data_IF_315495658192
#
_entry.id   IF_315495658192
#
_cell.length_a   1.000
_cell.length_b   1.000
_cell.length_c   1.000
_cell.angle_alpha   90.00
_cell.angle_beta   90.00
_cell.angle_gamma   90.00
#
_symmetry.space_group_name_H-M   'P 1'
#
loop_
_entity.id
_entity.type
_entity.pdbx_description
1 polymer ?
#
# COMPACT_ATOMS: atom_id res chain seq x y z
N UNK A 1 3.41 25.80 -23.19
CA UNK A 1 4.31 24.64 -23.48
C UNK A 1 3.35 23.95 -24.98
N UNK A 2 4.04 24.03 -26.00
CA UNK A 2 4.45 23.76 -27.18
C UNK A 2 4.54 22.44 -27.61
N UNK A 3 3.51 22.51 -28.66
CA UNK A 3 3.47 20.93 -29.50
C UNK A 3 4.89 19.93 -29.64
N UNK A 4 5.83 20.65 -29.33
CA UNK A 4 7.37 19.95 -29.60
C UNK A 4 8.32 19.50 -28.31
N UNK A 5 7.29 19.92 -26.98
CA UNK A 5 7.74 19.11 -25.72
C UNK A 5 6.36 17.77 -25.86
N UNK A 6 5.70 17.58 -26.58
CA UNK A 6 5.09 16.87 -26.60
C UNK A 6 5.35 15.39 -27.32
N UNK A 7 5.94 16.07 -28.84
CA UNK A 7 6.91 15.45 -29.82
C UNK A 7 7.94 14.69 -29.07
N UNK A 8 9.10 15.58 -28.45
CA UNK A 8 10.05 15.08 -28.02
C UNK A 8 9.92 13.78 -26.54
N UNK A 9 8.53 13.95 -26.10
CA UNK A 9 8.60 12.99 -24.56
C UNK A 9 7.93 12.06 -26.24
N UNK A 10 7.49 11.96 -26.74
CA UNK A 10 6.65 10.66 -27.03
C UNK A 10 8.38 10.18 -28.41
N UNK A 11 9.00 10.86 -28.96
CA UNK A 11 9.70 10.03 -29.65
C UNK A 11 10.53 9.45 -28.78
N UNK A 12 11.17 9.86 -27.18
CA UNK A 12 11.75 9.55 -25.78
C UNK A 12 10.95 7.81 -25.11
N UNK A 13 9.95 7.69 -25.48
CA UNK A 13 8.97 6.84 -24.86
C UNK A 13 9.15 5.65 -26.11
N UNK A 14 9.19 5.38 -27.34
CA UNK A 14 8.97 4.97 -28.20
C UNK A 14 10.15 5.27 -29.36
N UNK A 15 11.60 4.85 -28.89
CA UNK A 15 12.50 4.52 -29.34
C UNK A 15 12.29 3.92 -30.41
N UNK A 16 11.56 2.27 -30.35
CA UNK A 16 11.66 1.58 -31.08
C UNK A 16 10.72 1.65 -32.33
N UNK A 17 9.96 2.40 -32.70
CA UNK A 17 9.13 2.93 -33.82
C UNK A 17 9.82 3.26 -34.78
N UNK A 18 10.25 2.57 -35.53
CA UNK A 18 10.73 3.01 -37.17
C UNK A 18 9.56 2.90 -38.00
N UNK A 19 9.72 4.81 -37.77
CA UNK A 19 8.95 5.84 -38.94
C UNK A 19 8.55 7.00 -38.39
N UNK A 20 7.29 7.65 -38.85
CA UNK A 20 7.20 9.19 -38.50
C UNK A 20 5.98 8.64 -37.80
N UNK A 21 5.79 9.53 -36.50
CA UNK A 21 5.43 9.17 -35.20
C UNK A 21 3.89 9.54 -36.13
N UNK A 22 2.78 8.92 -35.46
CA UNK A 22 1.34 8.90 -36.14
C UNK A 22 0.66 10.54 -35.86
N UNK A 23 0.37 11.01 -36.69
CA UNK A 23 -0.34 12.40 -36.12
C UNK A 23 -1.67 12.44 -35.29
N UNK A 24 -2.24 11.04 -35.32
CA UNK A 24 -3.54 10.68 -34.55
C UNK A 24 -2.74 11.12 -33.22
N UNK A 25 -1.80 10.02 -33.21
CA UNK A 25 -0.89 9.74 -31.81
C UNK A 25 -0.74 11.49 -30.93
N UNK A 26 -0.35 12.02 -31.76
CA UNK A 26 0.04 13.24 -30.87
C UNK A 26 -1.17 14.66 -30.85
N UNK A 27 -1.80 13.98 -31.56
CA UNK A 27 -3.44 14.86 -31.72
C UNK A 27 -3.91 14.49 -30.59
N UNK A 28 -3.53 13.01 -29.91
CA UNK A 28 -4.66 12.93 -28.31
C UNK A 28 -3.78 13.34 -27.86
N UNK A 29 -2.63 13.05 -27.48
CA UNK A 29 -1.84 13.69 -26.44
C UNK A 29 -1.56 14.99 -26.18
N UNK A 30 -1.88 15.94 -26.83
CA UNK A 30 -2.41 17.20 -27.20
C UNK A 30 -3.79 17.33 -26.43
N UNK A 31 -4.67 16.55 -26.81
CA UNK A 31 -6.19 16.85 -26.06
C UNK A 31 -6.11 16.52 -24.58
N UNK A 32 -5.16 15.55 -24.52
CA UNK A 32 -4.99 15.20 -22.93
C UNK A 32 -4.18 16.12 -22.09
N UNK A 33 -3.05 16.55 -22.60
CA UNK A 33 -2.15 18.44 -22.14
C UNK A 33 -3.56 19.47 -21.61
N UNK A 34 -4.17 19.80 -22.84
CA UNK A 34 -5.02 20.64 -22.65
C UNK A 34 -6.11 20.35 -21.74
N UNK A 35 -6.79 19.02 -21.50
CA UNK A 35 -7.85 18.60 -20.73
C UNK A 35 -6.75 18.72 -18.99
N UNK A 36 -6.17 18.35 -19.26
CA UNK A 36 -5.02 18.19 -17.45
C UNK A 36 -4.90 19.54 -17.18
N UNK A 37 -4.39 20.62 -18.29
CA UNK A 37 -4.46 22.33 -17.61
C UNK A 37 -5.60 22.65 -17.19
N UNK A 38 -6.58 21.97 -17.42
CA UNK A 38 -8.21 22.45 -17.07
C UNK A 38 -8.59 21.95 -15.37
N UNK A 39 -7.94 20.51 -15.43
CA UNK A 39 -8.38 19.71 -14.48
C UNK A 39 -7.44 19.53 -13.04
N UNK A 40 -6.32 20.13 -13.08
CA UNK A 40 -4.82 19.81 -12.71
C UNK A 40 -4.03 21.36 -13.08
N UNK A 41 -4.95 22.05 -12.62
CA UNK A 41 -4.43 23.67 -12.95
C UNK A 41 -3.30 23.91 -11.61
N UNK A 42 -3.43 23.50 -10.52
CA UNK A 42 -2.83 23.31 -9.21
C UNK A 42 -1.45 22.03 -9.25
N UNK A 43 -0.64 22.37 -9.84
CA UNK A 43 0.52 21.49 -9.87
C UNK A 43 1.76 21.72 -9.17
N UNK A 44 2.46 21.30 -8.50
CA UNK A 44 3.84 21.34 -7.72
C UNK A 44 4.92 21.81 -9.46
N UNK A 45 5.37 22.82 -9.31
CA UNK A 45 6.68 23.49 -10.60
C UNK A 45 6.97 22.19 -11.01
N UNK A 46 7.68 21.25 -9.86
CA UNK A 46 8.46 19.76 -10.57
C UNK A 46 7.44 18.58 -11.11
N UNK A 47 6.80 18.38 -11.17
CA UNK A 47 5.38 18.12 -11.55
C UNK A 47 4.47 18.64 -12.95
N UNK A 48 5.23 20.19 -12.73
CA UNK A 48 4.33 20.99 -14.15
C UNK A 48 5.20 20.41 -15.55
N UNK A 49 6.92 20.31 -14.95
CA UNK A 49 7.83 19.85 -15.95
C UNK A 49 7.51 18.41 -16.21
N UNK A 50 6.76 17.68 -15.64
CA UNK A 50 6.65 16.58 -16.35
C UNK A 50 5.08 16.27 -16.66
N UNK A 51 4.31 17.16 -16.62
CA UNK A 51 3.13 17.31 -17.15
C UNK A 51 2.87 16.60 -18.61
N UNK A 52 3.71 17.24 -19.55
CA UNK A 52 3.42 16.74 -20.96
C UNK A 52 3.91 15.75 -21.30
N UNK A 53 4.82 14.96 -20.12
CA UNK A 53 5.46 13.32 -20.43
C UNK A 53 4.54 12.74 -19.97
N UNK A 54 3.57 13.00 -18.94
CA UNK A 54 3.09 11.93 -18.70
C UNK A 54 1.66 11.95 -19.92
N UNK A 55 1.45 12.94 -19.79
CA UNK A 55 0.06 13.19 -20.95
C UNK A 55 0.56 12.16 -22.25
N UNK A 56 1.55 12.26 -22.92
CA UNK A 56 2.18 11.31 -23.56
C UNK A 56 2.47 10.24 -23.42
N UNK A 57 2.66 9.81 -21.98
CA UNK A 57 3.18 8.12 -21.56
C UNK A 57 1.07 7.54 -22.02
N UNK A 58 0.16 8.24 -21.04
CA UNK A 58 -0.98 8.46 -21.30
C UNK A 58 -1.62 7.63 -22.73
N UNK A 59 -1.61 8.61 -23.38
CA UNK A 59 -1.86 9.03 -24.76
C UNK A 59 -1.16 7.12 -25.47
N UNK A 60 -0.02 6.96 -24.92
CA UNK A 60 0.49 5.46 -25.92
C UNK A 60 0.11 4.50 -24.76
N UNK A 61 -0.37 4.18 -23.47
CA UNK A 61 -0.54 3.48 -23.10
C UNK A 61 -2.33 2.83 -23.65
N UNK A 62 -2.77 4.11 -24.19
CA UNK A 62 -4.72 4.12 -24.12
C UNK A 62 -4.59 3.50 -25.27
N UNK A 63 -3.42 3.71 -26.46
CA UNK A 63 -3.47 3.73 -27.83
C UNK A 63 -2.44 2.34 -28.03
N UNK A 64 -2.34 1.85 -27.42
CA UNK A 64 -1.45 0.65 -27.08
C UNK A 64 -1.90 -0.78 -28.16
N UNK A 65 -2.97 -0.92 -27.97
CA UNK A 65 -3.59 -1.94 -29.17
C UNK A 65 -4.39 -1.19 -30.91
N UNK A 66 -4.65 0.33 -30.77
CA UNK A 66 -4.80 0.65 -31.76
C UNK A 66 -3.58 1.09 -32.92
N UNK A 67 -2.67 1.20 -32.30
CA UNK A 67 -1.49 1.01 -33.12
C UNK A 67 -0.10 0.66 -32.80
N UNK A 68 -0.61 -0.57 -32.00
CA UNK A 68 0.50 -2.05 -32.07
C UNK A 68 1.93 -1.54 -31.54
N UNK A 69 1.84 -0.64 -30.45
CA UNK A 69 2.64 -0.32 -29.93
C UNK A 69 3.92 -0.81 -29.22
N UNK A 70 5.04 -0.92 -29.42
CA UNK A 70 6.08 -1.45 -28.67
C UNK A 70 6.27 -1.23 -27.27
N UNK A 71 6.44 -2.27 -26.26
CA UNK A 71 6.72 -1.97 -24.60
C UNK A 71 7.21 -0.76 -24.54
N UNK A 72 6.68 0.45 -23.87
CA UNK A 72 6.87 1.86 -23.56
C UNK A 72 8.36 1.88 -21.90
N UNK A 73 9.23 2.40 -22.57
CA UNK A 73 10.01 2.10 -21.61
C UNK A 73 10.05 4.06 -20.83
N UNK A 74 9.63 4.21 -19.68
CA UNK A 74 9.63 5.26 -18.94
C UNK A 74 10.48 5.80 -18.62
N UNK A 75 11.29 7.16 -19.21
CA UNK A 75 12.44 7.99 -18.56
C UNK A 75 12.16 9.22 -18.33
N UNK A 76 11.06 9.36 -16.85
CA UNK A 76 10.74 10.60 -17.12
C UNK A 76 11.78 12.20 -16.71
N UNK A 77 11.37 12.85 -16.95
CA UNK A 77 12.72 13.90 -16.46
C UNK A 77 12.27 14.84 -15.12
N UNK A 78 11.88 13.97 -13.86
CA UNK A 78 11.68 14.02 -12.85
C UNK A 78 11.68 12.35 -11.88
N UNK A 79 12.15 12.61 -10.52
CA UNK A 79 12.44 11.53 -9.41
C UNK A 79 11.13 10.81 -9.55
N UNK A 80 11.15 9.25 -9.94
CA UNK A 80 10.60 8.22 -10.16
C UNK A 80 9.28 8.00 -8.87
N UNK A 81 9.09 8.74 -7.42
CA UNK A 81 8.70 8.98 -6.67
C UNK A 81 7.37 10.29 -7.32
N UNK A 82 7.65 11.14 -7.75
CA UNK A 82 6.76 12.34 -8.00
C UNK A 82 5.84 12.12 -9.22
N UNK A 83 7.20 11.71 -10.30
CA UNK A 83 6.20 10.83 -11.71
C UNK A 83 5.17 9.77 -11.42
N UNK A 84 5.30 9.09 -10.24
CA UNK A 84 3.83 8.48 -10.20
C UNK A 84 2.76 8.65 -9.68
N UNK A 85 3.11 9.58 -9.07
CA UNK A 85 2.19 10.52 -7.93
C UNK A 85 1.43 10.90 -9.17
N UNK A 86 2.18 11.90 -9.74
CA UNK A 86 1.37 12.74 -11.34
C UNK A 86 0.99 12.02 -12.63
N UNK A 87 1.42 10.67 -12.43
CA UNK A 87 0.50 9.65 -13.43
C UNK A 87 -0.41 8.97 -13.10
N UNK A 88 -0.41 8.38 -11.99
CA UNK A 88 -1.22 8.15 -11.27
C UNK A 88 -3.26 9.19 -11.11
N UNK A 89 -2.33 10.52 -10.74
CA UNK A 89 -3.17 11.35 -10.41
C UNK A 89 -3.80 12.07 -12.03
N UNK A 90 -3.24 11.81 -12.86
CA UNK A 90 -3.64 12.39 -14.52
C UNK A 90 -4.47 11.40 -14.78
N UNK A 91 -4.32 9.87 -14.86
CA UNK A 91 -4.70 9.18 -15.20
C UNK A 91 -6.07 8.54 -14.76
N UNK A 92 -6.46 8.87 -13.72
CA UNK A 92 -7.40 8.94 -12.27
C UNK A 92 -8.69 10.27 -12.97
N UNK A 93 -8.14 11.23 -12.92
CA UNK A 93 -8.09 12.67 -13.74
C UNK A 93 -9.12 12.67 -14.86
N UNK A 94 -8.20 12.31 -15.30
CA UNK A 94 -8.73 12.35 -17.19
C UNK A 94 -9.00 10.28 -17.81
N UNK A 95 -10.11 10.45 -17.51
CA UNK A 95 -10.43 8.95 -17.75
C UNK A 95 -10.51 9.34 -19.48
N UNK A 96 -10.98 7.59 -20.14
CA UNK A 96 -10.76 7.29 -21.55
C UNK A 96 -11.71 7.49 -22.17
N UNK A 97 -11.95 8.21 -23.42
CA UNK A 97 -13.37 8.61 -23.82
C UNK A 97 -13.95 7.72 -24.58
N UNK A 98 -13.91 6.54 -24.89
CA UNK A 98 -14.62 5.69 -24.61
C UNK A 98 -16.01 5.08 -23.94
N UNK A 99 -15.64 5.86 -23.68
CA UNK A 99 -17.35 5.88 -22.67
C UNK A 99 -18.10 6.74 -24.03
N UNK A 100 -18.27 6.59 -25.24
CA UNK A 100 -19.32 6.98 -25.93
C UNK A 100 -20.28 7.13 -25.15
N UNK A 101 -21.01 8.04 -24.52
CA UNK A 101 -22.02 8.37 -23.39
C UNK A 101 -23.39 8.42 -24.45
N UNK A 102 -24.17 7.28 -24.43
CA UNK A 102 -25.31 7.19 -25.02
C UNK A 102 -26.02 8.12 -24.53
N UNK A 103 -27.09 9.08 -25.26
CA UNK A 103 -27.57 9.81 -24.22
C UNK A 103 -28.51 9.44 -23.60
N UNK A 104 -28.35 8.53 -22.28
CA UNK A 104 -29.00 8.59 -21.36
C UNK A 104 -30.03 9.52 -20.83
N UNK A 105 -31.37 9.79 -21.49
CA UNK A 105 -32.27 10.35 -20.72
C UNK A 105 -32.49 10.84 -19.25
N UNK A 106 -31.73 11.89 -18.66
CA UNK A 106 -32.25 11.50 -16.79
C UNK A 106 -33.69 11.55 -17.07
N UNK A 107 -34.32 10.62 -16.38
CA UNK A 107 -35.55 10.07 -15.13
C UNK A 107 -35.40 11.44 -13.96
N UNK A 108 -36.98 11.62 -13.95
CA UNK A 108 -36.44 13.28 -13.28
C UNK A 108 -37.33 12.66 -11.76
N UNK A 109 -36.32 13.85 -11.22
CA UNK A 109 -36.94 14.18 -9.61
C UNK A 109 -35.28 14.20 -8.74
N UNK A 110 -35.29 14.55 -7.71
CA UNK A 110 -35.24 16.11 -7.64
C UNK A 110 -34.24 16.85 -6.77
N UNK A 111 -34.35 18.09 -7.11
CA UNK A 111 -33.92 19.41 -6.59
C UNK A 111 -32.68 19.39 -5.99
N UNK A 112 -31.53 20.58 -6.24
CA UNK A 112 -30.93 20.99 -5.99
C UNK A 112 -31.34 21.76 -4.99
N UNK A 113 -29.83 21.64 -4.08
CA UNK A 113 -30.23 23.12 -3.03
C UNK A 113 -28.51 23.44 -2.83
N UNK A 114 -28.77 24.74 -3.12
CA UNK A 114 -26.96 25.72 -2.84
C UNK A 114 -26.62 25.82 -1.73
N UNK A 115 -25.59 26.42 -1.75
CA UNK A 115 -24.53 27.01 -0.12
C UNK A 115 -25.39 28.20 0.57
N UNK A 116 -25.11 27.62 2.14
CA UNK A 116 -24.29 28.72 2.49
C UNK A 116 -24.11 28.26 3.92
N UNK A 117 -23.42 29.11 4.65
CA UNK A 117 -22.27 29.34 5.47
C UNK A 117 -22.32 28.91 6.93
N UNK A 118 -21.17 28.23 7.55
CA UNK A 118 -20.87 28.79 8.96
C UNK A 118 -21.66 28.38 10.04
N UNK A 119 -21.38 27.37 11.02
CA UNK A 119 -20.84 27.63 12.40
C UNK A 119 -20.51 26.20 13.16
N UNK A 120 -19.32 25.88 13.27
CA UNK A 120 -18.99 24.78 14.98
C UNK A 120 -19.73 23.53 14.88
N UNK A 121 -18.96 22.39 14.56
CA UNK A 121 -19.44 21.23 15.56
C UNK A 121 -18.31 21.40 16.94
N UNK A 122 -19.42 20.95 18.00
CA UNK A 122 -18.24 20.56 19.12
C UNK A 122 -18.38 19.05 19.23
N UNK A 123 -17.03 18.48 19.46
CA UNK A 123 -16.66 17.27 19.22
C UNK A 123 -17.83 16.80 20.84
N UNK A 124 -17.71 15.20 20.19
CA UNK A 124 -17.37 14.06 21.02
C UNK A 124 -16.50 13.21 20.60
N UNK A 125 -15.90 12.78 21.26
CA UNK A 125 -14.80 11.18 20.74
C UNK A 125 -15.53 10.22 20.59
N UNK A 126 -15.64 9.27 19.41
CA UNK A 126 -15.50 7.89 19.76
C UNK A 126 -15.01 7.51 18.26
N UNK A 127 -14.24 6.38 18.61
CA UNK A 127 -13.23 5.59 17.30
C UNK A 127 -13.71 5.55 16.36
N UNK A 128 -13.39 6.51 15.19
CA UNK A 128 -13.85 5.63 13.94
C UNK A 128 -12.87 5.15 13.28
N UNK A 129 -13.02 3.73 12.96
CA UNK A 129 -12.28 2.28 12.17
C UNK A 129 -12.42 3.46 11.16
N UNK A 130 -10.85 3.21 10.23
CA UNK A 130 -10.68 3.78 8.79
C UNK A 130 -11.08 2.43 7.79
N UNK A 131 -12.03 3.74 6.90
CA UNK A 131 -12.52 2.96 5.66
C UNK A 131 -11.71 1.94 5.11
N UNK A 132 -12.42 0.42 5.19
CA UNK A 132 -11.76 -0.42 4.27
C UNK A 132 -12.15 -0.57 2.82
N UNK A 133 -11.18 -0.02 2.65
CA UNK A 133 -11.55 0.03 0.59
C UNK A 133 -11.10 -1.57 0.40
N UNK A 134 -12.82 -2.12 0.80
CA UNK A 134 -13.12 -3.22 -0.28
C UNK A 134 -13.29 -3.35 -1.36
N UNK A 135 -12.68 -3.39 -2.73
CA UNK A 135 -12.81 -3.41 -3.70
C UNK A 135 -13.81 -5.06 -3.75
N UNK A 136 -14.64 -5.28 -3.50
CA UNK A 136 -15.89 -6.10 -3.50
C UNK A 136 -15.70 -6.75 -5.19
N UNK A 137 -15.04 -7.44 -5.30
CA UNK A 137 -15.02 -8.89 -6.92
C UNK A 137 -16.24 -9.47 -6.37
N UNK A 138 -17.01 -9.30 -7.26
CA UNK A 138 -18.33 -10.33 -6.76
C UNK A 138 -17.87 -11.90 -7.36
N UNK A 139 -17.90 -12.68 -6.38
CA UNK A 139 -18.54 -14.16 -6.00
C UNK A 139 -17.96 -14.53 -4.96
N UNK A 140 -18.53 -15.89 -4.27
CA UNK A 140 -18.61 -16.04 -3.26
C UNK A 140 -17.00 -16.46 -2.54
N UNK A 141 -17.03 -15.08 -1.64
CA UNK A 141 -16.28 -15.43 -0.65
C UNK A 141 -16.05 -16.17 0.62
N UNK A 142 -15.15 -16.98 0.66
CA UNK A 142 -15.17 -18.15 1.90
C UNK A 142 -14.85 -17.30 2.97
N UNK A 143 -15.84 -16.85 3.75
CA UNK A 143 -15.38 -16.04 5.22
C UNK A 143 -14.25 -16.16 5.54
N UNK A 144 -13.67 -15.33 5.73
CA UNK A 144 -12.29 -15.39 6.41
C UNK A 144 -12.84 -15.56 7.92
N UNK A 145 -12.50 -17.05 8.69
CA UNK A 145 -13.03 -16.33 10.28
C UNK A 145 -12.15 -15.18 10.90
N UNK A 146 -12.34 -14.44 12.00
CA UNK A 146 -12.73 -13.44 12.62
C UNK A 146 -10.92 -13.75 13.32
N UNK A 147 -10.75 -15.29 13.90
CA UNK A 147 -9.71 -15.73 14.88
C UNK A 147 -8.66 -15.59 13.83
N UNK A 148 -8.42 -15.50 12.60
CA UNK A 148 -7.22 -15.49 11.77
C UNK A 148 -6.36 -14.56 12.17
N UNK A 149 -6.76 -13.44 12.05
CA UNK A 149 -5.26 -12.09 12.08
C UNK A 149 -5.05 -12.02 13.52
N UNK A 150 -6.36 -12.41 14.48
CA UNK A 150 -5.15 -12.95 15.70
C UNK A 150 -4.09 -13.76 15.89
N UNK A 151 -4.53 -14.91 15.19
CA UNK A 151 -3.52 -16.01 15.05
C UNK A 151 -2.16 -15.58 14.31
N UNK A 152 -2.11 -14.90 13.05
CA UNK A 152 -1.25 -14.38 12.95
C UNK A 152 -0.55 -13.38 13.71
N UNK A 153 -1.32 -12.52 14.45
CA UNK A 153 -0.56 -11.59 14.96
C UNK A 153 0.49 -12.38 16.37
N UNK A 154 -0.18 -13.08 16.72
CA UNK A 154 0.42 -14.36 17.73
C UNK A 154 2.08 -14.84 17.19
N UNK A 155 1.98 -15.64 16.08
CA UNK A 155 2.99 -16.17 15.03
C UNK A 155 3.85 -14.51 15.29
N UNK A 156 3.32 -13.60 14.66
CA UNK A 156 4.34 -12.83 13.91
C UNK A 156 5.01 -11.89 15.68
N UNK A 157 4.36 -12.02 16.85
CA UNK A 157 4.69 -11.78 17.59
C UNK A 157 6.02 -12.76 18.41
N UNK A 158 6.15 -13.90 18.06
CA UNK A 158 6.64 -15.26 18.74
C UNK A 158 7.91 -14.83 18.12
N UNK A 159 7.97 -14.62 16.52
CA UNK A 159 9.61 -14.61 15.73
C UNK A 159 9.63 -13.44 15.65
N UNK A 160 9.39 -12.61 16.75
CA UNK A 160 9.76 -11.09 16.96
C UNK A 160 9.69 -10.18 15.54
N UNK A 161 8.43 -10.12 14.30
CA UNK A 161 8.64 -9.99 13.28
C UNK A 161 7.22 -8.89 12.67
N UNK A 162 7.13 -8.35 13.35
CA UNK A 162 5.91 -7.39 12.80
C UNK A 162 5.28 -7.12 11.74
N UNK A 163 6.43 -7.06 10.57
CA UNK A 163 6.09 -6.53 9.21
C UNK A 163 5.75 -7.36 8.59
N UNK A 164 5.75 -8.57 8.64
CA UNK A 164 4.84 -9.79 7.63
C UNK A 164 3.99 -10.00 8.16
N UNK A 165 2.90 -9.28 8.90
CA UNK A 165 1.73 -9.94 8.86
C UNK A 165 0.74 -9.50 8.26
N UNK A 166 0.76 -8.33 7.57
CA UNK A 166 0.04 -7.53 6.24
C UNK A 166 0.36 -8.78 5.13
N UNK A 167 1.60 -9.44 4.76
CA UNK A 167 1.75 -10.30 3.56
C UNK A 167 1.23 -11.77 4.53
N UNK A 168 1.72 -12.32 5.16
CA UNK A 168 1.13 -13.22 5.83
C UNK A 168 -0.80 -13.54 5.77
N UNK A 169 -1.69 -12.20 6.07
CA UNK A 169 -2.74 -12.01 5.46
C UNK A 169 -3.08 -12.22 4.58
N UNK A 170 -2.48 -11.43 3.37
CA UNK A 170 -2.80 -11.61 2.26
C UNK A 170 -3.05 -12.98 1.56
N UNK A 171 -1.39 -13.52 2.06
CA UNK A 171 -1.60 -15.03 1.37
C UNK A 171 -3.09 -15.68 1.69
N UNK A 172 -2.69 -16.16 3.04
CA UNK A 172 -4.24 -16.58 3.72
C UNK A 172 -5.21 -16.58 3.05
N UNK A 173 -5.81 -15.00 2.60
CA UNK A 173 -7.01 -14.47 2.09
C UNK A 173 -6.94 -15.23 0.49
N UNK A 174 -5.56 -15.03 -0.57
CA UNK A 174 -5.89 -15.60 -1.47
C UNK A 174 -5.76 -16.99 -1.55
N UNK A 175 -5.62 -17.58 -0.82
CA UNK A 175 -4.88 -19.51 -0.77
C UNK A 175 -6.52 -20.13 -0.04
N UNK A 176 -7.10 -19.43 1.19
CA UNK A 176 -8.51 -20.39 1.58
C UNK A 176 -9.96 -20.53 0.89
N UNK A 177 -9.59 -19.74 -0.62
CA UNK A 177 -10.53 -20.11 -1.26
C UNK A 177 -10.36 -20.93 -2.50
N UNK A 178 -8.86 -21.01 -2.36
CA UNK A 178 -8.77 -22.30 -3.76
C UNK A 178 -8.36 -23.85 -3.01
N UNK A 179 -7.79 -23.52 -1.67
CA UNK A 179 -8.02 -24.63 -0.50
C UNK A 179 -10.01 -25.31 -0.94
N UNK A 180 -10.63 -24.42 -0.23
CA UNK A 180 -12.22 -24.77 -0.30
C UNK A 180 -12.69 -25.17 -1.39
N UNK A 181 -12.09 -24.64 -2.91
CA UNK A 181 -12.69 -25.27 -4.66
C UNK A 181 -12.02 -26.55 -4.16
N UNK A 182 -10.57 -26.95 -3.69
CA UNK A 182 -9.68 -28.08 -3.81
C UNK A 182 -10.85 -29.29 -3.29
N UNK A 183 -11.01 -28.58 -2.17
CA UNK A 183 -11.48 -29.98 -1.06
C UNK A 183 -12.67 -30.04 -1.62
N UNK A 184 -13.48 -29.28 -2.43
CA UNK A 184 -14.68 -29.73 -3.36
C UNK A 184 -14.59 -30.52 -4.26
N UNK A 185 -13.47 -30.28 -4.97
CA UNK A 185 -13.58 -31.14 -6.43
C UNK A 185 -12.82 -32.27 -5.90
N UNK A 186 -12.04 -32.45 -4.98
CA UNK A 186 -11.95 -34.34 -4.82
C UNK A 186 -12.66 -34.78 -3.91
N UNK A 187 -14.00 -34.34 -3.54
CA UNK A 187 -15.23 -34.37 -3.16
C UNK A 187 -16.23 -35.53 -4.29
N UNK A 188 -16.02 -34.72 -5.49
CA UNK A 188 -16.87 -35.09 -6.45
C UNK A 188 -15.85 -36.29 -7.68
N UNK A 189 -14.82 -36.64 -7.37
CA UNK A 189 -14.42 -37.93 -8.03
C UNK A 189 -15.66 -39.03 -8.24
N UNK A 190 -16.05 -39.16 -9.74
CA UNK A 190 -17.06 -40.07 -9.78
C UNK A 190 -16.42 -41.54 -9.97
N UNK A 191 -16.25 -42.36 -8.15
CA UNK A 191 -16.74 -43.59 -7.85
C UNK A 191 -17.44 -44.05 -7.62
N UNK A 192 -18.38 -45.06 -8.31
CA UNK A 192 -19.61 -45.73 -7.49
C UNK A 192 -21.16 -45.17 -7.80
N UNK A 193 -22.21 -45.20 -8.79
CA UNK A 193 -22.91 -45.48 -8.80
C UNK A 193 -23.83 -45.94 -7.52
N UNK A 194 -24.26 -45.00 -6.87
CA UNK A 194 -24.89 -45.05 -5.51
C UNK A 194 -26.45 -44.47 -5.91
N UNK A 195 -27.40 -45.24 -5.49
CA UNK A 195 -29.06 -45.06 -5.65
C UNK A 195 -29.45 -43.35 -5.17
N UNK A 196 -29.91 -42.69 -6.32
CA UNK A 196 -31.17 -42.02 -6.09
C UNK A 196 -31.58 -42.00 -5.00
N UNK A 197 -31.44 -41.25 -3.41
CA UNK A 197 -32.46 -41.29 -2.30
C UNK A 197 -32.70 -39.93 -2.55
N UNK A 198 -33.69 -39.11 -2.76
CA UNK A 198 -33.71 -37.45 -2.65
C UNK A 198 -34.43 -37.27 -1.06
N UNK A 199 -33.87 -36.54 -0.16
CA UNK A 199 -33.77 -35.84 0.97
C UNK A 199 -33.00 -34.56 0.68
N UNK A 200 -33.85 -33.45 1.00
CA UNK A 200 -32.95 -31.88 0.44
C UNK A 200 -32.46 -31.70 1.89
N UNK A 201 -31.19 -31.85 2.15
CA UNK A 201 -30.36 -31.65 2.88
C UNK A 201 -29.86 -30.07 1.95
N UNK A 202 -29.77 -29.27 2.92
CA UNK A 202 -29.01 -27.90 2.40
C UNK A 202 -27.48 -28.14 2.00
N UNK A 203 -27.55 -27.51 0.66
CA UNK A 203 -25.79 -27.50 0.30
C UNK A 203 -25.54 -26.61 1.42
N UNK A 204 -24.83 -27.10 2.37
CA UNK A 204 -23.64 -26.56 3.27
C UNK A 204 -21.91 -25.90 2.47
N UNK A 205 -22.00 -25.26 1.70
CA UNK A 205 -20.41 -24.88 0.95
C UNK A 205 -19.08 -25.80 1.88
N UNK A 206 -18.69 -26.35 0.98
CA UNK A 206 -16.97 -26.93 1.50
C UNK A 206 -16.44 -26.19 1.81
N UNK A 207 -16.93 -26.06 3.66
CA UNK A 207 -15.90 -25.56 4.59
C UNK A 207 -14.31 -26.38 5.00
N UNK A 208 -13.14 -25.63 4.58
CA UNK A 208 -12.39 -26.54 5.18
C UNK A 208 -11.92 -26.10 6.73
N UNK A 209 -11.50 -27.25 7.18
CA UNK A 209 -11.45 -28.01 8.54
C UNK A 209 -10.77 -26.51 9.10
N UNK A 210 -10.83 -26.56 10.13
CA UNK A 210 -10.04 -25.18 10.85
C UNK A 210 -8.47 -25.79 11.16
N UNK A 211 -8.13 -26.80 11.41
CA UNK A 211 -7.13 -27.81 11.67
C UNK A 211 -6.17 -27.22 9.91
N UNK A 212 -6.46 -27.00 8.80
CA UNK A 212 -6.30 -27.41 7.43
C UNK A 212 -6.04 -25.80 7.19
N UNK A 213 -7.01 -24.66 8.24
CA UNK A 213 -6.85 -23.03 7.90
C UNK A 213 -5.68 -22.83 9.02
N UNK A 214 -5.61 -23.27 10.04
CA UNK A 214 -4.14 -22.97 10.80
C UNK A 214 -3.10 -23.51 10.17
N UNK A 215 -3.01 -24.52 9.67
CA UNK A 215 -1.77 -25.42 9.10
C UNK A 215 -0.95 -23.88 8.24
N UNK A 216 -2.13 -23.82 7.01
CA UNK A 216 -2.18 -22.69 5.93
C UNK A 216 -1.61 -21.75 6.62
N UNK A 217 -2.23 -21.33 7.69
CA UNK A 217 -1.49 -19.94 8.46
C UNK A 217 -0.05 -19.84 8.75
N UNK A 218 0.33 -21.64 9.44
CA UNK A 218 1.63 -21.74 9.11
C UNK A 218 2.88 -21.86 7.69
N UNK A 219 2.34 -22.34 7.40
CA UNK A 219 2.62 -22.48 5.73
C UNK A 219 3.03 -21.31 5.27
N UNK A 220 2.22 -20.16 5.17
CA UNK A 220 2.37 -19.18 4.43
C UNK A 220 3.10 -18.03 5.53
N UNK A 221 3.18 -18.04 6.75
CA UNK A 221 3.61 -17.19 7.44
C UNK A 221 5.74 -18.10 7.46
N UNK A 222 5.67 -19.50 7.20
CA UNK A 222 6.85 -19.65 6.90
C UNK A 222 7.65 -18.95 6.05
N UNK A 223 7.20 -19.13 4.53
CA UNK A 223 7.08 -18.68 3.42
C UNK A 223 7.46 -17.58 3.71
N UNK A 224 6.92 -16.78 3.99
CA UNK A 224 7.05 -15.09 4.12
C UNK A 224 8.09 -14.77 5.36
N UNK A 225 8.18 -15.60 6.20
CA UNK A 225 9.69 -15.51 6.81
C UNK A 225 11.01 -15.74 6.34
N UNK A 226 10.67 -16.80 5.71
CA UNK A 226 12.33 -16.87 5.07
C UNK A 226 12.57 -16.16 4.19
N UNK A 227 11.50 -15.43 3.14
CA UNK A 227 11.52 -14.82 2.30
C UNK A 227 12.29 -13.23 2.40
N UNK A 228 11.47 -12.80 3.78
CA UNK A 228 11.95 -11.72 4.25
C UNK A 228 13.10 -11.75 4.57
N UNK A 229 13.52 -12.83 5.98
CA UNK A 229 14.97 -12.79 6.74
C UNK A 229 16.47 -13.09 5.58
N UNK A 230 15.98 -13.33 4.27
CA UNK A 230 17.09 -13.80 2.95
C UNK A 230 17.94 -14.55 3.60
N UNK A 231 17.63 -15.52 5.00
CA UNK A 231 18.66 -16.30 5.49
C UNK A 231 18.43 -17.86 4.51
N UNK A 232 19.55 -18.73 4.25
CA UNK A 232 19.64 -20.10 3.85
C UNK A 232 19.11 -20.87 5.19
N UNK A 233 17.60 -21.40 5.11
CA UNK A 233 17.59 -22.09 6.38
C UNK A 233 17.84 -23.35 6.35
N UNK A 234 19.29 -24.17 7.06
CA UNK A 234 18.83 -25.44 7.07
C UNK A 234 17.84 -26.57 7.53
N UNK A 235 17.80 -27.38 7.24
CA UNK A 235 16.32 -28.62 7.72
C UNK A 235 15.97 -28.67 9.07
N UNK A 236 17.35 -28.93 9.99
CA UNK A 236 16.71 -28.87 11.46
C UNK A 236 16.59 -27.00 12.04
N UNK A 237 16.37 -26.33 11.37
CA UNK A 237 16.31 -24.72 11.83
C UNK A 237 15.07 -25.19 11.25
N UNK A 238 14.80 -25.10 10.07
CA UNK A 238 13.41 -25.23 9.51
C UNK A 238 12.23 -26.23 10.23
N UNK A 239 12.87 -27.12 11.20
CA UNK A 239 12.18 -28.41 11.73
C UNK A 239 11.64 -27.69 13.14
N UNK A 240 12.65 -26.90 13.79
CA UNK A 240 12.55 -25.67 14.96
C UNK A 240 11.61 -24.92 15.11
N UNK A 241 11.58 -23.97 13.57
CA UNK A 241 10.67 -22.86 13.60
C UNK A 241 9.62 -23.51 13.20
N UNK A 242 8.92 -24.33 12.73
CA UNK A 242 7.88 -25.46 12.36
C UNK A 242 7.32 -25.68 13.65
N UNK A 243 7.73 -26.17 14.39
CA UNK A 243 7.75 -27.07 16.07
C UNK A 243 7.10 -25.80 16.69
N UNK A 244 8.01 -24.72 16.44
CA UNK A 244 7.84 -23.09 17.37
C UNK A 244 6.62 -22.56 16.77
N UNK A 245 5.68 -22.12 15.87
CA UNK A 245 5.06 -21.89 15.09
C UNK A 245 3.51 -22.98 15.47
N UNK A 246 3.42 -24.47 15.00
CA UNK A 246 2.82 -25.02 15.27
C UNK A 246 2.25 -24.66 16.96
N UNK A 247 3.19 -25.01 17.84
CA UNK A 247 3.01 -24.63 19.30
C UNK A 247 2.20 -23.39 19.54
N UNK A 248 3.01 -22.32 18.75
CA UNK A 248 2.39 -21.01 18.97
C UNK A 248 0.55 -21.44 18.54
N UNK A 249 0.11 -21.21 17.88
CA UNK A 249 -1.33 -21.52 17.09
C UNK A 249 -2.02 -22.55 17.79
N UNK A 250 -1.54 -23.56 18.82
CA UNK A 250 -2.18 -24.63 19.84
C UNK A 250 -2.13 -23.88 21.27
N UNK A 251 -1.57 -23.04 21.54
CA UNK A 251 -1.59 -22.05 22.36
C UNK A 251 -2.77 -20.61 21.95
N UNK A 252 -3.54 -20.71 21.28
CA UNK A 252 -4.70 -19.90 20.70
C UNK A 252 -5.86 -20.93 21.53
N UNK A 253 -7.30 -20.16 21.86
CA UNK A 253 -8.14 -20.05 22.14
C UNK A 253 -9.31 -20.96 20.85
N UNK A 254 -9.04 -20.57 19.94
CA UNK A 254 -9.52 -21.01 18.96
C UNK A 254 -9.30 -22.56 17.86
N UNK A 255 -7.64 -22.93 18.61
CA UNK A 255 -7.32 -24.29 18.52
C UNK A 255 -7.56 -25.40 19.72
N UNK A 256 -8.66 -25.30 20.38
CA UNK A 256 -8.44 -25.98 21.28
C UNK A 256 -8.98 -27.66 21.07
N UNK A 257 -9.49 -27.10 20.14
CA UNK A 257 -9.94 -28.54 19.37
C UNK A 257 -8.89 -29.34 18.89
N UNK A 258 -7.98 -29.16 18.15
CA UNK A 258 -7.00 -29.92 17.85
C UNK A 258 -5.58 -29.85 18.04
N UNK A 259 -5.21 -31.51 17.70
CA UNK A 259 -3.86 -32.02 18.17
C UNK A 259 -2.47 -31.47 17.66
N UNK A 260 -1.52 -31.73 18.50
CA UNK A 260 -0.36 -31.46 17.85
C UNK A 260 0.02 -31.76 16.82
N UNK A 261 -0.55 -33.32 16.92
CA UNK A 261 -0.20 -34.56 15.51
C UNK A 261 -0.86 -33.94 14.47
N UNK A 262 -2.38 -33.65 14.42
CA UNK A 262 -3.05 -33.41 13.56
C UNK A 262 -2.44 -31.84 12.79
N UNK A 263 -2.59 -30.91 13.37
CA UNK A 263 -1.50 -29.41 13.17
C UNK A 263 -0.43 -29.80 12.19
N UNK A 264 0.28 -30.75 12.74
CA UNK A 264 1.90 -30.60 12.32
C UNK A 264 1.61 -31.39 10.78
N UNK A 265 0.86 -32.89 10.97
CA UNK A 265 0.89 -33.64 9.74
C UNK A 265 0.32 -32.62 8.91
N UNK A 266 -1.15 -31.92 8.63
CA UNK A 266 -1.72 -30.49 7.91
C UNK A 266 -0.47 -29.54 7.25
N UNK A 267 0.11 -29.52 8.40
CA UNK A 267 1.40 -28.46 7.63
C UNK A 267 2.40 -28.85 7.08
N UNK A 268 2.63 -30.21 7.36
CA UNK A 268 3.77 -30.91 6.34
C UNK A 268 2.92 -31.42 4.80
N UNK A 269 1.76 -31.56 4.67
CA UNK A 269 0.72 -31.97 3.37
C UNK A 269 0.83 -30.80 2.67
N UNK A 270 0.33 -29.64 3.42
CA UNK A 270 0.44 -28.52 2.60
C UNK A 270 1.35 -28.19 2.26
N UNK A 271 2.87 -27.64 2.45
CA UNK A 271 4.30 -27.26 1.87
C UNK A 271 4.59 -27.94 0.53
N UNK A 272 4.49 -28.89 0.28
CA UNK A 272 4.48 -29.35 -1.36
C UNK A 272 3.62 -28.91 -2.27
N UNK A 273 2.40 -29.12 -1.56
CA UNK A 273 0.92 -28.70 -2.20
C UNK A 273 1.26 -27.10 -2.55
N UNK A 274 1.66 -25.86 -1.84
CA UNK A 274 2.04 -24.63 -1.57
C UNK A 274 3.11 -24.76 -3.26
N UNK A 275 4.13 -25.73 -3.48
CA UNK A 275 5.00 -25.69 -4.54
C UNK A 275 3.99 -25.89 -5.97
N UNK A 276 3.31 -27.22 -6.03
CA UNK A 276 3.31 -27.83 -7.28
C UNK A 276 1.40 -27.11 -7.51
N UNK A 277 0.89 -26.41 -6.43
CA UNK A 277 -0.18 -25.55 -7.14
C UNK A 277 0.60 -23.99 -7.34
N UNK A 278 1.34 -23.66 -7.24
CA UNK A 278 1.94 -22.31 -7.76
C UNK A 278 1.88 -21.61 -6.64
N UNK A 279 1.62 -21.57 -5.23
CA UNK A 279 0.84 -20.40 -4.78
C UNK A 279 1.91 -19.36 -4.50
N UNK A 280 3.37 -19.65 -4.77
CA UNK A 280 4.93 -18.70 -4.40
C UNK A 280 4.69 -18.04 -5.46
N UNK A 281 4.02 -18.77 -6.81
CA UNK A 281 4.02 -17.39 -8.02
C UNK A 281 2.95 -16.58 -8.14
N UNK A 282 2.31 -16.13 -7.36
CA UNK A 282 0.88 -15.72 -7.25
C UNK A 282 1.47 -14.28 -6.67
N UNK A 283 1.01 -13.06 -6.94
CA UNK A 283 0.95 -11.44 -6.99
C UNK A 283 1.37 -11.20 -5.37
N UNK A 284 0.79 -12.02 -4.70
CA UNK A 284 0.87 -11.63 -2.96
C UNK A 284 2.04 -12.36 -2.48
N UNK A 285 3.09 -13.37 -2.70
CA UNK A 285 3.78 -13.72 -2.04
C UNK A 285 5.68 -12.77 -2.84
N UNK A 286 5.22 -12.77 -4.60
CA UNK A 286 6.14 -12.14 -5.65
C UNK A 286 6.07 -10.65 -4.80
N UNK A 287 5.26 -9.59 -4.47
CA UNK A 287 5.44 -8.50 -3.65
C UNK A 287 6.01 -8.64 -2.27
N UNK A 288 6.54 -9.99 -1.89
CA UNK A 288 6.54 -9.58 -0.46
C UNK A 288 8.32 -9.88 -0.96
N UNK A 289 8.93 -7.97 -0.08
CA UNK A 289 10.30 -8.08 -0.28
C UNK A 289 11.37 -8.09 0.90
N UNK A 290 12.25 -8.30 0.73
CA UNK A 290 13.48 -8.87 2.00
C UNK A 290 13.51 -7.56 3.25
N UNK A 291 13.69 -8.00 4.25
CA UNK A 291 13.97 -6.37 4.66
C UNK A 291 15.12 -5.53 4.63
N UNK A 292 16.07 -6.22 3.84
CA UNK A 292 17.80 -5.19 3.12
C UNK A 292 16.48 -4.05 2.33
N UNK A 293 15.76 -4.14 2.15
CA UNK A 293 14.83 -3.47 1.05
C UNK A 293 14.08 -2.30 1.84
N UNK A 294 14.40 -2.91 2.73
CA UNK A 294 13.45 -1.75 4.02
C UNK A 294 14.17 -0.67 4.98
N UNK A 295 15.69 -1.13 5.20
CA UNK A 295 16.55 -0.64 6.45
C UNK A 295 17.13 0.51 5.26
N UNK A 296 17.26 0.25 4.11
CA UNK A 296 17.41 1.49 3.15
C UNK A 296 16.76 2.77 2.91
N UNK A 297 15.30 2.40 3.83
CA UNK A 297 14.55 3.27 4.24
C UNK A 297 14.12 3.73 5.75
N UNK A 298 15.04 3.21 6.46
CA UNK A 298 15.06 3.04 7.73
C UNK A 298 15.62 4.50 8.37
N UNK A 299 15.01 5.71 7.56
CA UNK A 299 16.03 6.89 8.37
C UNK A 299 15.57 7.48 8.92
N UNK A 300 14.64 7.24 9.99
CA UNK A 300 14.22 8.42 11.37
C UNK A 300 14.81 7.30 12.54
N UNK A 301 15.94 7.34 13.24
CA UNK A 301 16.05 7.33 14.83
C UNK A 301 14.53 7.75 15.43
N UNK A 302 14.11 6.51 15.74
CA UNK A 302 13.19 7.26 17.24
C UNK A 302 14.19 6.91 18.74
N UNK A 303 14.80 8.15 18.84
CA UNK A 303 15.64 8.46 19.93
C UNK A 303 14.50 8.40 21.15
N UNK A 304 14.57 7.56 21.95
CA UNK A 304 13.12 7.53 23.05
C UNK A 304 13.78 6.37 23.93
N UNK A 305 14.87 6.08 24.54
CA UNK A 305 14.85 4.93 25.70
C UNK A 305 15.99 5.32 26.78
N UNK A 306 15.60 5.71 27.57
CA UNK A 306 16.54 6.11 28.81
C UNK A 306 17.40 4.77 29.27
N UNK A 307 18.65 4.96 28.66
CA UNK A 307 19.42 4.36 29.61
C UNK A 307 20.68 5.28 29.99
N UNK A 308 21.14 5.02 31.30
CA UNK A 308 21.94 6.23 31.61
C UNK A 308 23.37 6.23 31.69
N UNK A 309 23.78 7.06 31.43
CA UNK A 309 25.62 7.86 31.87
C UNK A 309 26.66 6.68 31.28
N UNK A 310 27.24 7.40 30.23
CA UNK A 310 29.03 7.59 30.02
C UNK A 310 29.72 8.92 29.41
N UNK A 311 30.68 9.38 29.65
CA UNK A 311 31.39 10.45 29.42
C UNK A 311 31.62 10.49 27.90
N UNK A 312 31.78 12.25 27.88
CA UNK A 312 32.78 12.74 27.08
C UNK A 312 32.65 12.64 25.37
N UNK A 313 32.72 13.32 24.53
CA UNK A 313 32.96 13.82 23.72
C UNK A 313 32.68 15.35 22.62
N UNK A 314 32.72 16.54 22.88
CA UNK A 314 33.31 17.83 21.94
C UNK A 314 32.94 17.95 20.81
N UNK A 315 31.46 19.21 21.15
CA UNK A 315 30.98 20.16 20.31
C UNK A 315 32.24 20.77 19.27
N UNK A 316 32.43 20.36 18.13
CA UNK A 316 32.92 21.17 16.82
C UNK A 316 31.64 21.68 16.41
N UNK A 317 31.42 23.12 16.25
CA UNK A 317 30.47 23.70 15.51
C UNK A 317 31.06 23.78 14.25
N UNK A 318 30.69 23.58 12.86
CA UNK A 318 29.94 24.71 11.51
C UNK A 318 29.38 24.11 10.40
N UNK A 319 28.11 24.61 10.74
CA UNK A 319 27.63 25.10 9.52
C UNK A 319 27.23 24.57 8.17
N UNK A 320 25.97 24.75 8.36
CA UNK A 320 25.53 23.94 6.70
C UNK A 320 23.51 24.07 6.97
N UNK A 321 23.46 25.26 6.30
CA UNK A 321 21.91 25.24 6.68
C UNK A 321 21.41 23.93 5.67
N UNK A 322 20.38 23.37 6.38
CA UNK A 322 19.36 22.76 6.42
C UNK A 322 18.33 23.15 6.33
N UNK A 323 17.43 23.33 5.14
CA UNK A 323 16.07 23.12 5.12
C UNK A 323 15.40 22.04 5.29
N UNK A 324 15.52 21.63 6.14
CA UNK A 324 14.29 20.52 7.02
C UNK A 324 13.22 21.33 7.50
N UNK A 325 12.15 21.67 5.95
CA UNK A 325 11.17 21.63 6.52
C UNK A 325 10.23 20.39 5.91
N UNK A 326 9.93 19.32 6.88
CA UNK A 326 9.40 18.04 6.07
C UNK A 326 9.02 17.16 7.56
N UNK A 327 7.79 17.12 8.04
CA UNK A 327 7.22 16.39 8.58
C UNK A 327 7.58 15.95 10.52
N UNK A 328 7.05 16.62 11.01
CA UNK A 328 6.36 16.18 12.36
C UNK A 328 6.65 17.19 13.32
N UNK A 329 7.11 18.25 13.27
CA UNK A 329 7.27 19.26 14.39
C UNK A 329 6.05 20.71 14.29
N UNK A 330 5.62 20.53 13.86
CA UNK A 330 4.29 21.26 13.20
C UNK A 330 3.36 21.88 14.48
N UNK A 331 4.23 21.74 15.73
CA UNK A 331 3.50 23.29 16.41
C UNK A 331 3.11 24.30 15.74
N UNK A 332 2.28 24.83 15.58
CA UNK A 332 1.45 25.89 14.71
C UNK A 332 2.69 27.26 15.40
N UNK A 333 3.12 27.66 14.65
CA UNK A 333 3.69 28.59 14.94
C UNK A 333 2.58 29.94 15.85
N UNK A 334 1.57 29.84 14.90
CA UNK A 334 0.75 30.92 16.13
C UNK A 334 0.61 29.98 17.36
N UNK A 335 1.20 29.52 18.16
CA UNK A 335 1.19 28.34 19.60
C UNK A 335 1.92 28.17 20.09
N UNK A 336 3.31 28.32 19.63
CA UNK A 336 4.73 28.08 19.87
C UNK A 336 4.96 29.87 20.41
N UNK A 337 4.49 30.12 21.68
CA UNK A 337 5.60 30.74 21.94
C UNK A 337 7.23 30.86 22.85
N UNK A 338 7.12 29.88 23.03
CA UNK A 338 8.83 29.52 23.77
C UNK A 338 9.63 28.95 22.98
N UNK A 339 9.54 28.71 21.47
CA UNK A 339 10.24 28.51 20.37
C UNK A 339 11.56 28.97 20.35
N UNK A 340 12.83 28.37 19.93
CA UNK A 340 13.97 29.09 19.93
C UNK A 340 14.27 30.65 18.68
N UNK A 341 13.47 30.55 18.06
CA UNK A 341 12.86 31.77 17.36
C UNK A 341 12.51 33.00 17.86
N UNK A 342 11.42 32.81 18.50
CA UNK A 342 10.12 33.39 18.95
C UNK A 342 10.88 34.30 20.43
N UNK A 343 11.90 33.16 21.22
CA UNK A 343 12.93 33.47 22.61
C UNK A 343 13.92 34.40 21.86
N UNK A 344 14.75 34.54 20.93
CA UNK A 344 16.01 35.33 20.02
C UNK A 344 14.57 36.88 19.72
N UNK A 345 13.30 36.46 19.20
CA UNK A 345 12.75 37.54 18.90
C UNK A 345 12.50 38.48 20.44
N UNK A 346 11.94 37.52 21.11
CA UNK A 346 11.53 38.42 22.21
C UNK A 346 13.27 39.34 22.99
N UNK A 347 13.93 38.60 22.52
CA UNK A 347 15.67 39.40 23.20
C UNK A 347 15.76 40.50 22.67
N UNK A 348 15.24 40.57 21.15
CA UNK A 348 15.92 42.05 20.55
C UNK A 348 14.53 42.90 20.94
N UNK A 349 13.28 42.79 20.92
CA UNK A 349 12.33 43.14 21.52
C UNK A 349 12.70 43.95 22.53
N UNK A 350 12.95 43.01 23.48
CA UNK A 350 13.42 43.77 25.07
C UNK A 350 14.40 44.32 25.45
N UNK A 351 15.41 44.09 24.40
CA UNK A 351 16.73 45.13 24.64
C UNK A 351 16.45 46.62 23.67
N UNK A 352 15.49 46.36 22.77
CA UNK A 352 14.98 47.74 22.34
C UNK A 352 13.93 48.33 23.01
N UNK A 353 13.03 47.48 23.63
CA UNK A 353 12.48 48.75 24.64
C UNK A 353 12.98 49.03 26.01
N UNK A 354 14.05 48.18 26.22
CA UNK A 354 14.40 48.89 27.73
C UNK A 354 15.39 50.08 27.71
N UNK A 355 16.36 50.29 26.14
CA UNK A 355 17.21 51.06 25.42
C UNK A 355 15.82 52.57 25.49
N UNK A 356 14.83 52.40 24.86
CA UNK A 356 13.68 53.29 24.90
C UNK A 356 13.42 54.34 26.69
N UNK A 357 13.12 52.81 27.68
CA UNK A 357 12.76 53.21 29.03
C UNK A 357 14.04 53.97 29.47
N UNK A 358 15.02 53.51 29.23
CA UNK A 358 16.57 54.70 29.51
C UNK A 358 16.63 55.43 28.86
N UNK A 359 15.70 56.13 27.86
CA UNK A 359 16.21 57.36 26.62
C UNK A 359 15.10 58.02 27.59
N UNK A 360 13.90 57.75 28.00
CA UNK A 360 12.44 58.39 28.55
C UNK A 360 13.11 58.90 29.97
N UNK A 361 13.72 57.79 30.83
CA UNK A 361 14.64 58.44 32.20
C UNK A 361 15.38 59.55 32.00
N UNK A 362 16.62 59.30 31.12
CA UNK A 362 17.26 60.26 31.08
C UNK A 362 17.11 61.50 30.65
N UNK A 363 15.79 61.94 30.58
CA UNK A 363 14.78 63.03 30.14
C UNK A 363 14.04 63.75 31.64
#
# INVERSE_FOLDING_TARGET
MSRASVEQALTGLIPALNGPLPPELVELALSLLARSRSVAGSLKPDEEIARPYACAQLACERSKKRFNLPSIASRPPCPPRIYKKLYNYLSSALPASDASREPQTPSRKAASASASARTTPKTPLSGKRTPRSTRKLDGHVAEIPEWVMPAIRSLVKQFDYASAAPNVFTGVESILPLLARMSAATAESPSRRRQRNTTMSQTTAPTVSEARTFALIAVVFMYVFTKMNNVEVTPEQYGQWRETAVNTLLGLPAAKTITYDELSLETEELMPMARSEGWLQMEWFMNVTPAEDMDAMEGVELTGTNASRGESAAIVAKSGGSDYIGLGTMMQDATDYLGERQRQEYIEWKTRVMARVQEVQAT
#
